data_IF_651093550929
#
_entry.id   IF_651093550929
#
_cell.length_a   1.000
_cell.length_b   1.000
_cell.length_c   1.000
_cell.angle_alpha   90.00
_cell.angle_beta   90.00
_cell.angle_gamma   90.00
#
_symmetry.space_group_name_H-M   'P 1'
#
loop_
_entity.id
_entity.type
_entity.pdbx_description
1 polymer ?
#
# COMPACT_ATOMS: atom_id res chain seq x y z
N UNK A 1 2.42 -2.02 -5.15
CA UNK A 1 0.41 -1.75 -5.16
C UNK A 1 0.01 -0.29 -5.91
N UNK A 2 0.83 0.80 -6.11
CA UNK A 2 0.78 1.96 -6.52
C UNK A 2 0.19 1.72 -8.34
N UNK A 3 1.06 0.74 -9.35
CA UNK A 3 0.85 0.45 -10.49
C UNK A 3 -0.10 -0.51 -10.89
N UNK A 4 -0.82 -1.59 -9.39
CA UNK A 4 -1.85 -2.23 -9.49
C UNK A 4 -2.90 -1.94 -8.95
N UNK A 5 -3.38 -0.65 -8.25
CA UNK A 5 -4.66 0.09 -7.80
C UNK A 5 -4.88 0.86 -8.86
N UNK A 6 -3.67 1.80 -9.39
CA UNK A 6 -3.78 2.64 -10.23
C UNK A 6 -3.96 2.36 -11.42
N UNK A 7 -3.62 0.52 -12.17
CA UNK A 7 -3.26 0.33 -13.44
C UNK A 7 -4.25 1.39 -14.61
N UNK A 8 -5.59 0.56 -14.14
CA UNK A 8 -7.01 1.36 -15.92
C UNK A 8 -6.70 2.72 -15.42
N UNK A 9 -6.55 3.28 -14.66
CA UNK A 9 -6.33 4.80 -14.85
C UNK A 9 -5.23 4.96 -15.58
N UNK A 10 -4.49 4.66 -15.28
CA UNK A 10 -2.78 4.76 -15.95
C UNK A 10 -2.93 4.36 -17.45
N UNK A 11 -3.82 3.33 -17.79
CA UNK A 11 -3.80 2.84 -18.83
C UNK A 11 -4.94 3.84 -19.76
N UNK A 12 -5.80 4.57 -19.23
CA UNK A 12 -6.83 5.50 -19.57
C UNK A 12 -5.78 6.58 -19.99
N UNK A 13 -4.98 6.98 -19.37
CA UNK A 13 -4.08 8.67 -19.79
C UNK A 13 -3.23 7.87 -20.44
N UNK A 14 -3.10 7.16 -21.16
CA UNK A 14 -1.66 6.32 -22.31
C UNK A 14 -0.42 6.04 -21.42
N UNK A 15 -0.82 6.14 -19.82
CA UNK A 15 0.83 5.49 -19.83
C UNK A 15 0.75 4.18 -19.57
N UNK A 16 1.51 3.65 -20.70
CA UNK A 16 1.86 2.45 -20.58
C UNK A 16 3.00 1.78 -20.40
N UNK A 17 3.74 2.28 -19.53
CA UNK A 17 5.26 1.99 -19.31
C UNK A 17 4.97 1.70 -17.18
N UNK A 18 3.87 0.74 -16.74
CA UNK A 18 3.27 0.42 -15.87
C UNK A 18 4.41 -1.14 -15.19
N UNK A 19 4.45 -1.17 -14.10
CA UNK A 19 4.85 -2.35 -13.79
C UNK A 19 3.93 -3.57 -14.38
N UNK A 20 3.14 -3.65 -14.21
CA UNK A 20 1.95 -4.67 -15.37
C UNK A 20 2.08 -4.62 -16.49
N UNK A 21 2.33 -3.99 -17.07
CA UNK A 21 2.86 -3.96 -18.73
C UNK A 21 3.79 -4.34 -18.74
N UNK A 22 5.36 -4.01 -18.11
CA UNK A 22 6.50 -4.90 -17.99
C UNK A 22 6.49 -6.27 -17.69
N UNK A 23 5.51 -6.44 -16.74
CA UNK A 23 5.41 -8.04 -16.72
C UNK A 23 4.79 -8.70 -17.80
N UNK A 24 3.64 -8.26 -18.06
CA UNK A 24 2.78 -8.56 -19.04
C UNK A 24 4.07 -8.96 -20.73
N UNK A 25 4.81 -7.83 -21.03
CA UNK A 25 5.32 -8.13 -22.08
C UNK A 25 6.42 -9.05 -22.12
N UNK A 26 7.31 -9.09 -20.63
CA UNK A 26 7.90 -10.00 -20.36
C UNK A 26 7.84 -11.30 -20.73
N UNK A 27 6.79 -11.64 -19.73
CA UNK A 27 6.09 -12.78 -19.28
C UNK A 27 5.40 -13.65 -20.48
N UNK A 28 4.67 -12.89 -21.13
CA UNK A 28 3.44 -13.35 -22.57
C UNK A 28 2.44 -13.30 -21.59
N UNK A 29 1.68 -13.23 -20.17
CA UNK A 29 0.96 -13.54 -19.51
C UNK A 29 -0.30 -12.53 -19.58
N UNK A 30 -1.33 -12.52 -19.01
CA UNK A 30 -2.04 -11.66 -18.88
C UNK A 30 -2.16 -10.71 -17.68
N UNK A 31 -3.03 -9.56 -18.14
CA UNK A 31 -3.46 -8.52 -17.11
C UNK A 31 -3.55 -8.70 -15.82
N UNK A 32 -4.41 -9.94 -15.53
CA UNK A 32 -5.01 -10.73 -14.41
C UNK A 32 -3.71 -11.48 -14.07
N UNK A 33 -3.00 -12.19 -14.82
CA UNK A 33 -2.02 -12.71 -14.39
C UNK A 33 -1.24 -11.81 -13.52
N UNK A 34 -0.62 -10.87 -14.60
CA UNK A 34 0.54 -9.96 -13.79
C UNK A 34 -0.16 -9.06 -12.70
N UNK A 35 -1.34 -8.83 -12.79
CA UNK A 35 -1.57 -8.48 -11.38
C UNK A 35 -1.45 -9.01 -9.83
N UNK A 36 -2.00 -10.34 -10.12
CA UNK A 36 -1.72 -11.49 -9.49
C UNK A 36 0.13 -11.84 -9.00
N UNK A 37 0.48 -11.95 -9.67
CA UNK A 37 2.13 -11.86 -9.57
C UNK A 37 2.92 -10.86 -8.57
N UNK A 38 2.78 -9.68 -9.25
CA UNK A 38 2.91 -8.32 -8.97
C UNK A 38 2.33 -8.36 -7.21
N UNK A 39 0.96 -8.38 -7.06
CA UNK A 39 0.25 -9.00 -5.73
C UNK A 39 1.24 -9.68 -4.69
N UNK A 40 1.63 -11.00 -5.06
CA UNK A 40 2.64 -11.71 -4.35
C UNK A 40 3.55 -11.49 -4.16
N UNK A 41 4.25 -10.83 -5.02
CA UNK A 41 5.75 -9.91 -4.87
C UNK A 41 5.47 -9.20 -3.98
N UNK A 42 4.49 -8.40 -3.53
CA UNK A 42 4.38 -7.75 -1.95
C UNK A 42 3.94 -8.19 -0.79
N UNK A 43 3.49 -9.46 -1.41
CA UNK A 43 3.21 -10.33 -0.02
C UNK A 43 4.65 -10.79 0.72
N UNK A 44 5.39 -11.42 -0.29
CA UNK A 44 6.59 -11.91 -0.59
C UNK A 44 7.53 -10.18 0.92
N UNK A 45 7.40 -9.38 0.06
CA UNK A 45 8.30 -8.50 0.52
C UNK A 45 8.20 -8.23 2.00
N UNK A 46 6.51 -7.99 1.94
CA UNK A 46 5.94 -8.11 3.62
C UNK A 46 6.45 -9.06 4.74
N UNK A 47 6.54 -10.38 4.07
CA UNK A 47 7.21 -11.18 4.92
C UNK A 47 8.32 -11.11 4.93
N UNK A 48 9.48 -10.86 4.03
CA UNK A 48 11.08 -10.22 4.29
C UNK A 48 11.14 -9.31 5.82
N UNK A 49 10.44 -7.95 5.51
CA UNK A 49 10.32 -7.22 6.05
C UNK A 49 10.05 -7.63 7.52
N UNK A 50 9.30 -8.44 7.54
CA UNK A 50 8.70 -9.01 9.25
C UNK A 50 10.35 -9.69 9.75
N UNK A 51 10.65 -10.72 8.95
CA UNK A 51 12.05 -11.65 9.00
C UNK A 51 13.27 -10.15 9.67
N UNK A 52 13.08 -9.37 8.93
CA UNK A 52 14.67 -8.70 9.27
C UNK A 52 13.87 -7.87 10.25
N UNK A 53 12.99 -7.28 11.12
CA UNK A 53 12.63 -7.12 12.06
C UNK A 53 13.08 -7.77 13.16
N UNK A 54 12.89 -9.00 13.34
CA UNK A 54 13.21 -10.23 14.08
C UNK A 54 14.75 -10.43 14.34
N UNK A 55 15.67 -9.60 13.26
CA UNK A 55 17.24 -10.18 13.52
C UNK A 55 17.75 -8.59 13.75
N UNK A 56 19.18 -8.86 14.40
CA UNK A 56 19.86 -7.79 15.01
C UNK A 56 20.59 -7.40 14.42
N UNK A 57 19.75 -6.32 13.57
CA UNK A 57 20.64 -5.33 12.40
C UNK A 57 21.73 -4.32 12.52
N UNK A 58 22.15 -3.82 12.04
CA UNK A 58 23.76 -2.58 12.31
C UNK A 58 22.88 -1.33 12.17
N UNK A 59 21.86 -1.18 12.13
CA UNK A 59 20.80 0.30 12.22
C UNK A 59 20.01 0.23 13.33
N UNK A 60 19.56 1.38 13.61
CA UNK A 60 18.83 1.56 15.46
C UNK A 60 17.57 1.14 14.99
N UNK A 61 17.21 0.66 15.99
CA UNK A 61 15.23 0.08 15.55
C UNK A 61 14.39 1.20 15.49
N UNK A 62 14.85 3.40 15.52
CA UNK A 62 14.19 3.59 15.05
C UNK A 62 13.86 3.70 13.55
N UNK A 63 14.80 3.64 12.97
CA UNK A 63 14.79 3.69 11.35
C UNK A 63 14.22 2.66 10.89
N UNK A 64 14.62 1.35 11.16
CA UNK A 64 13.50 -0.10 10.69
C UNK A 64 12.13 0.57 11.30
N UNK A 65 12.01 0.78 12.20
CA UNK A 65 10.10 1.35 12.38
C UNK A 65 9.96 2.26 11.27
N UNK A 66 10.78 3.24 10.74
CA UNK A 66 10.14 4.16 9.81
C UNK A 66 9.73 3.72 8.64
N UNK A 67 10.81 2.82 8.30
CA UNK A 67 10.22 1.65 6.80
C UNK A 67 9.51 1.41 7.26
N UNK A 68 9.35 0.35 8.46
CA UNK A 68 7.68 -0.51 8.31
C UNK A 68 6.71 0.70 8.60
N UNK A 69 6.49 1.74 9.49
CA UNK A 69 5.61 2.67 9.11
C UNK A 69 4.89 3.17 7.87
N UNK A 70 6.15 3.35 6.68
CA UNK A 70 6.13 3.62 5.83
C UNK A 70 5.03 2.45 4.80
N UNK A 71 5.70 1.10 5.07
CA UNK A 71 5.31 0.49 3.97
C UNK A 71 4.05 0.32 4.68
N UNK A 72 3.24 0.15 5.88
CA UNK A 72 2.12 0.02 6.05
C UNK A 72 1.24 1.57 5.55
N UNK A 73 1.76 2.31 5.39
CA UNK A 73 1.14 3.71 5.12
C UNK A 73 0.37 3.12 3.84
N UNK A 74 1.43 2.48 2.69
CA UNK A 74 1.68 2.23 1.60
C UNK A 74 0.19 1.27 1.49
N UNK A 75 0.38 0.15 2.48
CA UNK A 75 -0.98 -0.60 2.13
C UNK A 75 -1.73 -0.33 2.62
N UNK A 76 -2.48 0.57 4.16
CA UNK A 76 -3.36 1.45 4.07
C UNK A 76 -3.91 1.98 2.90
N UNK A 77 -3.11 3.37 2.21
CA UNK A 77 -3.07 3.76 1.26
C UNK A 77 -3.83 2.90 0.04
N UNK A 78 -3.40 1.82 -0.14
CA UNK A 78 -3.81 1.34 -1.92
C UNK A 78 -4.78 0.16 -1.29
N UNK A 79 -5.57 0.06 0.51
CA UNK A 79 -6.31 -1.12 0.58
C UNK A 79 -7.61 -1.45 -0.25
N UNK A 80 -8.05 -0.86 -0.99
CA UNK A 80 -9.36 -0.25 -1.48
C UNK A 80 -8.98 0.35 -3.17
N UNK A 81 -8.33 0.44 -3.57
CA UNK A 81 -7.57 0.97 -4.96
C UNK A 81 -6.62 2.45 -4.25
N UNK A 82 -6.64 3.03 -5.44
CA UNK A 82 -5.70 4.63 -5.24
C UNK A 82 -6.58 5.38 -4.41
N UNK A 83 -6.35 5.31 -3.10
CA UNK A 83 -6.59 5.96 -1.97
C UNK A 83 -6.13 7.45 -1.71
N UNK A 84 -5.00 7.84 -2.61
CA UNK A 84 -4.11 8.76 -2.25
C UNK A 84 -4.57 9.88 -3.49
N UNK A 85 -5.02 9.33 -4.41
CA UNK A 85 -5.49 10.56 -5.59
C UNK A 85 -6.74 10.38 -5.32
N UNK A 86 -7.64 9.27 -5.07
CA UNK A 86 -9.08 9.50 -4.95
C UNK A 86 -9.38 9.60 -3.20
N UNK A 87 -9.89 10.28 -3.06
CA UNK A 87 -10.50 11.10 -1.56
C UNK A 87 -11.64 10.32 -0.96
N UNK A 88 -11.56 8.50 -1.12
CA UNK A 88 -12.51 7.69 -1.15
C UNK A 88 -12.00 6.98 -0.25
N UNK A 89 -12.69 5.68 0.31
CA UNK A 89 -12.63 4.18 0.83
C UNK A 89 -12.49 4.73 2.18
N UNK A 90 -11.08 3.23 3.01
CA UNK A 90 -10.77 3.51 4.31
C UNK A 90 -9.79 4.58 4.70
N UNK A 91 -8.88 5.12 4.04
CA UNK A 91 -7.67 5.82 3.54
C UNK A 91 -8.18 6.80 4.80
N UNK A 92 -9.40 7.57 3.37
CA UNK A 92 -10.14 8.73 3.63
C UNK A 92 -10.71 8.06 5.40
N UNK A 93 -11.26 7.45 5.64
CA UNK A 93 -12.12 7.10 6.95
C UNK A 93 -11.11 7.18 8.12
N UNK A 94 -9.90 6.70 7.92
CA UNK A 94 -9.03 7.00 9.16
C UNK A 94 -8.02 8.08 9.32
N UNK A 95 -8.07 8.95 8.06
CA UNK A 95 -7.65 9.55 7.79
C UNK A 95 -8.40 10.90 9.23
N UNK A 96 -9.78 10.65 8.55
CA UNK A 96 -10.87 11.44 9.33
C UNK A 96 -10.79 10.88 10.53
N UNK A 97 -10.96 9.85 11.07
CA UNK A 97 -10.37 9.70 12.28
C UNK A 97 -9.45 9.70 13.47
N UNK A 98 -8.19 10.01 12.53
CA UNK A 98 -7.01 10.30 13.20
C UNK A 98 -7.06 11.84 13.74
N UNK A 99 -7.66 12.48 12.64
CA UNK A 99 -7.22 14.07 12.98
C UNK A 99 -8.36 14.80 13.03
N UNK A 100 -9.29 14.39 12.92
CA UNK A 100 -10.46 15.20 12.80
C UNK A 100 -11.40 15.31 13.77
N UNK A 101 -11.68 13.69 14.14
CA UNK A 101 -12.73 12.94 14.85
C UNK A 101 -12.11 12.98 16.42
N UNK A 102 -12.60 13.50 17.34
CA UNK A 102 -12.17 13.28 18.77
C UNK A 102 -12.51 12.24 19.32
N UNK A 103 -11.85 11.50 20.03
CA UNK A 103 -12.59 10.04 21.31
C UNK A 103 -12.97 10.77 21.98
N UNK A 104 -14.42 10.39 21.77
CA UNK A 104 -15.09 10.71 22.92
C UNK A 104 -15.18 10.04 24.05
N UNK A 105 -15.16 10.26 25.33
CA UNK A 105 -14.86 9.61 26.74
C UNK A 105 -16.04 9.50 27.46
N UNK A 106 -16.27 8.24 27.57
CA UNK A 106 -17.73 8.40 28.68
C UNK A 106 -18.01 9.52 29.69
N UNK A 107 -17.30 10.37 30.01
CA UNK A 107 -17.82 11.43 30.27
C UNK A 107 -18.73 12.81 30.26
N UNK A 108 -17.87 12.86 28.22
CA UNK A 108 -19.14 13.99 27.82
C UNK A 108 -20.61 14.14 27.96
N UNK A 109 -21.13 13.25 28.48
CA UNK A 109 -22.79 12.54 28.24
C UNK A 109 -23.41 13.20 29.02
N UNK A 110 -22.72 14.48 30.15
CA UNK A 110 -23.74 14.34 31.10
C UNK A 110 -24.24 16.43 30.69
#
# INVERSE_FOLDING_TARGET
MNDIAGYKEDMSRGYVTTGANCYMKQYGVTEEEAIRELSKMVEDADKIMNEELLKKLPVSRQVWKSAIDLARTVNITYIEGDGYTHLTGKFVEYVKSLLVNRIHLFEDLS
#
